data_IF_153926045947
#
_entry.id   IF_153926045947
#
_cell.length_a   1.000
_cell.length_b   1.000
_cell.length_c   1.000
_cell.angle_alpha   90.00
_cell.angle_beta   90.00
_cell.angle_gamma   90.00
#
_symmetry.space_group_name_H-M   'P 1'
#
loop_
_entity.id
_entity.type
_entity.pdbx_description
1 polymer ?
#
# COMPACT_ATOMS: atom_id res chain seq x y z
N UNK A 1 15.18 -1.96 0.22
CA UNK A 1 14.24 -2.37 -0.64
C UNK A 1 12.58 -1.81 -0.41
N UNK A 2 12.23 -0.63 -1.55
CA UNK A 2 11.33 0.16 -1.20
C UNK A 2 10.06 -0.63 -1.81
N UNK A 3 9.62 -1.91 -1.84
CA UNK A 3 9.02 -2.33 -3.28
C UNK A 3 7.71 -1.88 -3.32
N UNK A 4 6.63 -1.36 -1.92
CA UNK A 4 5.50 -1.21 -2.47
C UNK A 4 4.96 0.09 -2.62
N UNK A 5 5.90 1.09 -2.31
CA UNK A 5 6.02 2.46 -1.81
C UNK A 5 5.03 3.11 -2.97
N UNK A 6 5.45 2.86 -3.77
CA UNK A 6 4.37 3.39 -5.23
C UNK A 6 2.83 2.84 -5.16
N UNK A 7 2.88 1.98 -5.02
CA UNK A 7 1.60 1.15 -4.82
C UNK A 7 1.25 1.83 -3.33
N UNK A 8 1.21 1.78 -2.72
CA UNK A 8 0.65 2.25 -1.18
C UNK A 8 0.17 3.56 -1.55
N UNK A 9 1.03 4.44 -2.16
CA UNK A 9 0.80 5.86 -2.53
C UNK A 9 0.07 6.23 -3.99
N UNK A 10 -0.24 5.02 -4.43
CA UNK A 10 -1.44 5.21 -5.72
C UNK A 10 -2.83 4.36 -4.82
N UNK A 11 -2.63 3.59 -4.16
CA UNK A 11 -3.80 2.87 -2.94
C UNK A 11 -4.26 4.53 -2.45
N UNK A 12 -3.51 4.83 -1.84
CA UNK A 12 -3.85 6.38 -1.06
C UNK A 12 -4.59 7.47 -1.68
N UNK A 13 -3.73 8.19 -2.98
CA UNK A 13 -4.32 8.90 -3.53
C UNK A 13 -6.47 8.36 -4.21
N UNK A 14 -6.31 7.04 -4.83
CA UNK A 14 -7.17 6.40 -5.02
C UNK A 14 -8.34 6.33 -3.64
N UNK A 15 -7.85 5.65 -2.28
CA UNK A 15 -8.72 6.03 -1.37
C UNK A 15 -9.16 7.56 -1.28
N UNK A 16 -8.09 8.64 -1.26
CA UNK A 16 -8.72 9.87 -1.26
C UNK A 16 -9.86 10.44 -2.38
N UNK A 17 -9.72 10.08 -3.41
CA UNK A 17 -10.24 10.34 -4.92
C UNK A 17 -11.80 9.71 -4.44
N UNK A 18 -12.00 8.72 -4.46
CA UNK A 18 -13.11 7.93 -3.46
C UNK A 18 -14.19 8.48 -2.96
N UNK A 19 -13.41 8.91 -1.66
CA UNK A 19 -14.08 9.51 -0.63
C UNK A 19 -14.31 11.04 -1.39
N UNK A 20 -14.16 11.61 -2.00
CA UNK A 20 -14.21 12.99 -2.52
C UNK A 20 -15.77 12.18 -3.22
N UNK A 21 -15.87 11.42 -4.06
CA UNK A 21 -16.61 10.67 -5.00
C UNK A 21 -18.09 10.56 -4.40
N UNK A 22 -17.64 9.68 -2.68
CA UNK A 22 -18.58 9.47 -2.22
C UNK A 22 -19.12 11.27 -0.81
N UNK A 23 -18.35 11.58 -1.21
CA UNK A 23 -19.21 12.86 -0.81
C UNK A 23 -19.63 13.81 -1.15
N UNK A 24 -19.46 13.53 -2.68
CA UNK A 24 -20.40 14.42 -3.77
C UNK A 24 -21.85 13.94 -4.18
N UNK A 25 -21.81 12.67 -4.10
CA UNK A 25 -22.55 11.79 -4.22
C UNK A 25 -23.73 12.08 -2.90
N UNK A 26 -22.89 12.37 -1.71
CA UNK A 26 -23.79 12.32 -0.18
C UNK A 26 -24.31 14.08 -0.57
N UNK A 27 -23.78 14.92 -1.09
CA UNK A 27 -23.81 16.47 -1.66
C UNK A 27 -25.08 16.95 -2.43
N UNK A 28 -25.25 15.84 -3.16
CA UNK A 28 -26.03 16.07 -4.39
C UNK A 28 -27.32 16.76 -4.33
N UNK A 29 -27.72 15.65 -3.01
CA UNK A 29 -29.54 15.84 -2.49
C UNK A 29 -29.64 17.30 -1.90
N UNK A 30 -28.73 17.75 -0.84
CA UNK A 30 -28.88 18.99 -0.67
C UNK A 30 -28.54 20.35 -1.71
N UNK A 31 -28.02 20.43 -2.62
CA UNK A 31 -27.91 21.48 -3.77
C UNK A 31 -28.50 21.42 -4.72
N UNK A 32 -29.66 20.21 -4.67
CA UNK A 32 -30.52 20.08 -6.11
C UNK A 32 -31.84 20.76 -5.20
N UNK A 33 -32.08 21.43 -4.44
CA UNK A 33 -33.85 21.11 -4.03
C UNK A 33 -34.46 21.99 -5.11
N UNK A 34 -34.02 22.35 -6.31
CA UNK A 34 -34.96 22.62 -7.21
C UNK A 34 -34.93 21.51 -8.32
N UNK A 35 -36.11 21.07 -8.76
CA UNK A 35 -36.03 19.68 -9.39
C UNK A 35 -35.67 19.81 -11.09
N UNK A 36 -35.60 20.53 -11.53
CA UNK A 36 -34.86 20.95 -13.00
C UNK A 36 -33.33 20.24 -13.16
N UNK A 37 -32.54 20.36 -11.58
CA UNK A 37 -31.04 20.24 -11.51
C UNK A 37 -30.94 18.44 -11.67
N UNK A 38 -31.95 17.78 -11.13
CA UNK A 38 -31.45 16.28 -10.72
C UNK A 38 -30.85 15.54 -12.11
N UNK A 39 -31.61 15.42 -12.90
CA UNK A 39 -31.17 14.59 -14.57
C UNK A 39 -29.70 14.93 -14.72
N UNK A 40 -29.50 16.15 -14.89
CA UNK A 40 -28.27 16.96 -15.21
C UNK A 40 -27.13 16.33 -14.17
N UNK A 41 -27.78 16.29 -12.94
CA UNK A 41 -26.90 15.90 -11.76
C UNK A 41 -26.46 14.46 -11.35
N UNK A 42 -27.57 13.68 -12.17
CA UNK A 42 -27.20 11.86 -12.26
C UNK A 42 -26.47 11.71 -13.25
N UNK A 43 -26.72 12.73 -14.14
CA UNK A 43 -25.72 12.60 -15.80
C UNK A 43 -23.56 12.76 -15.46
N UNK A 44 -24.18 14.16 -14.73
CA UNK A 44 -22.38 14.54 -14.17
C UNK A 44 -21.76 13.01 -13.45
N UNK A 45 -22.94 12.62 -12.12
CA UNK A 45 -22.73 11.56 -11.42
C UNK A 45 -22.12 10.08 -12.01
N UNK A 46 -22.95 9.74 -12.76
CA UNK A 46 -22.53 8.75 -13.32
C UNK A 46 -21.60 9.06 -14.60
N UNK A 47 -21.45 10.17 -15.39
CA UNK A 47 -20.11 10.58 -15.69
C UNK A 47 -18.29 10.51 -14.74
N UNK A 48 -19.17 11.13 -14.01
CA UNK A 48 -17.42 11.07 -12.88
C UNK A 48 -17.41 10.09 -12.67
N UNK A 49 -18.44 8.62 -12.20
CA UNK A 49 -18.18 7.63 -12.02
C UNK A 49 -17.16 6.15 -12.98
N UNK A 50 -17.64 7.20 -14.11
CA UNK A 50 -17.22 6.38 -15.34
C UNK A 50 -15.57 6.82 -15.59
N UNK A 51 -15.80 7.97 -15.42
CA UNK A 51 -14.13 8.87 -15.71
C UNK A 51 -12.97 8.21 -14.74
N UNK A 52 -13.78 8.00 -13.49
CA UNK A 52 -13.00 7.52 -12.49
C UNK A 52 -12.47 6.03 -12.53
N UNK A 53 -13.65 5.51 -13.23
CA UNK A 53 -13.16 3.63 -13.56
C UNK A 53 -12.45 3.49 -14.23
N UNK A 54 -12.34 4.27 -15.92
CA UNK A 54 -11.27 4.56 -16.73
C UNK A 54 -9.96 5.15 -16.33
N UNK A 55 -10.05 6.24 -15.31
CA UNK A 55 -9.17 6.78 -14.71
C UNK A 55 -7.89 5.71 -13.40
N UNK A 56 -8.98 4.80 -12.55
CA UNK A 56 -8.48 3.87 -11.91
C UNK A 56 -7.63 2.50 -12.58
N UNK A 57 -8.64 2.32 -14.22
CA UNK A 57 -8.06 1.32 -15.22
C UNK A 57 -7.08 1.44 -15.56
N UNK A 58 -6.51 3.15 -16.05
CA UNK A 58 -5.08 3.17 -16.79
C UNK A 58 -4.25 3.42 -15.67
N UNK A 59 -4.78 4.11 -14.36
CA UNK A 59 -3.56 3.52 -13.13
C UNK A 59 -3.14 2.76 -13.14
N UNK A 60 -3.84 1.54 -12.76
CA UNK A 60 -3.55 -0.14 -12.35
C UNK A 60 -3.00 -0.79 -13.95
N UNK A 61 -3.32 -0.01 -15.21
CA UNK A 61 -2.21 -0.37 -16.19
C UNK A 61 -0.99 -0.16 -15.98
N UNK A 62 -0.46 1.27 -15.70
CA UNK A 62 0.61 1.76 -15.40
C UNK A 62 1.29 1.08 -14.03
N UNK A 63 0.50 1.10 -12.61
CA UNK A 63 1.04 0.27 -11.83
C UNK A 63 1.53 -1.07 -12.32
N UNK A 64 0.80 -1.96 -13.42
CA UNK A 64 1.37 -3.14 -13.70
C UNK A 64 2.69 -2.84 -14.09
N UNK A 65 3.33 -2.25 -14.77
CA UNK A 65 4.81 -1.73 -15.17
C UNK A 65 5.81 -1.35 -13.97
N UNK A 66 5.36 -0.81 -12.91
CA UNK A 66 6.00 -0.66 -11.80
C UNK A 66 6.22 -1.15 -10.82
N UNK A 67 5.40 -2.13 -10.45
CA UNK A 67 5.03 -3.30 -9.84
C UNK A 67 6.39 -4.15 -9.58
N UNK A 68 7.34 -4.49 -8.69
CA UNK A 68 8.50 -5.36 -8.93
C UNK A 68 7.66 -7.12 -9.57
N UNK A 69 8.58 -7.41 -10.63
CA UNK A 69 8.32 -8.78 -10.78
C UNK A 69 7.81 -9.92 -9.74
N UNK A 70 7.98 -9.84 -8.37
CA UNK A 70 8.15 -10.82 -7.67
C UNK A 70 6.83 -10.58 -7.09
N UNK A 71 6.30 -9.17 -6.76
CA UNK A 71 4.75 -8.70 -5.91
C UNK A 71 4.34 -9.17 -7.02
N UNK A 72 2.55 -10.16 -7.09
CA UNK A 72 1.68 -10.02 -7.67
C UNK A 72 1.81 -10.86 -9.38
N UNK A 73 1.34 -11.44 -9.38
CA UNK A 73 0.64 -11.94 -10.89
C UNK A 73 0.59 -10.86 -11.57
N UNK A 74 0.95 -10.38 -12.58
CA UNK A 74 0.67 -8.87 -13.29
C UNK A 74 -0.58 -9.09 -13.78
N UNK A 75 -0.41 -10.35 -14.39
CA UNK A 75 -2.32 -10.68 -15.42
C UNK A 75 -3.23 -10.55 -14.28
N UNK A 76 -3.38 -10.48 -12.87
CA UNK A 76 -4.22 -10.09 -11.94
C UNK A 76 -4.71 -8.62 -12.28
N UNK A 77 -3.77 -7.87 -11.90
CA UNK A 77 -3.66 -6.42 -12.20
C UNK A 77 -4.17 -5.86 -13.80
N UNK A 78 -3.95 -6.27 -14.26
CA UNK A 78 -4.52 -6.25 -15.63
C UNK A 78 -5.77 -6.48 -15.83
N UNK A 79 -6.07 -7.47 -15.62
CA UNK A 79 -7.43 -8.08 -15.25
C UNK A 79 -8.16 -7.35 -15.09
N UNK A 80 -8.06 -6.84 -14.21
CA UNK A 80 -9.04 -5.38 -12.94
C UNK A 80 -9.03 -4.25 -13.83
N UNK A 81 -7.63 -4.18 -14.10
CA UNK A 81 -7.62 -2.64 -15.16
C UNK A 81 -8.60 -2.72 -16.65
N UNK A 82 -8.60 -3.90 -17.07
CA UNK A 82 -9.31 -4.58 -18.24
C UNK A 82 -10.68 -4.06 -17.69
N UNK A 83 -10.91 -4.57 -16.50
CA UNK A 83 -12.32 -4.86 -16.08
C UNK A 83 -13.01 -3.75 -15.93
N UNK A 84 -12.03 -2.47 -15.08
CA UNK A 84 -12.46 -1.16 -14.95
C UNK A 84 -12.47 -0.42 -15.76
N UNK A 85 -11.87 -0.52 -16.89
CA UNK A 85 -11.90 0.55 -18.28
C UNK A 85 -12.73 -0.11 -18.98
N UNK A 86 -13.57 -1.39 -19.26
CA UNK A 86 -14.67 -1.86 -19.56
C UNK A 86 -15.64 -1.40 -18.95
N UNK A 87 -15.73 -1.45 -17.53
CA UNK A 87 -16.75 -0.76 -17.07
C UNK A 87 -17.46 0.45 -17.48
N UNK A 88 -15.90 1.74 -17.51
CA UNK A 88 -16.17 3.04 -17.39
C UNK A 88 -16.89 3.04 -18.41
N UNK A 89 -16.52 2.21 -20.15
CA UNK A 89 -16.62 2.80 -21.08
C UNK A 89 -17.89 2.02 -21.48
N UNK A 90 -18.82 0.73 -20.45
CA UNK A 90 -20.09 0.08 -20.44
C UNK A 90 -20.91 1.87 -19.86
N UNK A 91 -20.22 1.99 -18.75
CA UNK A 91 -21.05 3.41 -18.43
C UNK A 91 -21.39 4.08 -19.09
N UNK A 92 -19.92 4.96 -19.88
CA UNK A 92 -20.86 6.12 -21.26
C UNK A 92 -21.18 5.54 -21.70
N UNK A 93 -21.50 4.40 -22.35
CA UNK A 93 -22.33 3.74 -23.67
C UNK A 93 -23.52 3.77 -23.30
N UNK A 94 -24.07 3.07 -22.14
CA UNK A 94 -25.38 3.10 -21.38
C UNK A 94 -26.27 3.95 -20.71
N UNK A 95 -25.01 4.77 -20.24
CA UNK A 95 -25.48 5.91 -19.73
C UNK A 95 -26.32 7.03 -20.17
N UNK A 96 -25.92 7.25 -21.58
CA UNK A 96 -27.04 7.88 -22.17
C UNK A 96 -28.38 7.16 -23.43
N UNK A 97 -28.96 6.23 -22.43
CA UNK A 97 -29.70 5.56 -22.99
C UNK A 97 -30.43 5.04 -21.87
N UNK A 98 -31.53 5.16 -21.02
CA UNK A 98 -32.25 5.12 -20.27
C UNK A 98 -31.98 4.04 -19.25
N UNK A 99 -31.05 4.41 -18.60
CA UNK A 99 -29.93 3.14 -17.85
C UNK A 99 -30.89 3.06 -16.64
N UNK A 100 -31.37 1.64 -16.39
CA UNK A 100 -32.12 0.56 -15.58
C UNK A 100 -30.95 0.60 -14.59
N UNK A 101 -31.48 1.45 -13.18
CA UNK A 101 -30.55 0.95 -11.92
C UNK A 101 -30.17 -0.23 -11.75
N UNK A 102 -30.68 -1.68 -12.24
CA UNK A 102 -29.78 -2.40 -12.09
C UNK A 102 -28.82 -2.80 -12.50
N UNK A 103 -28.62 -2.29 -13.68
CA UNK A 103 -27.46 -2.44 -14.67
C UNK A 103 -26.45 -1.76 -14.00
N UNK A 104 -26.09 -0.50 -13.68
CA UNK A 104 -25.70 0.20 -12.70
C UNK A 104 -24.62 -0.30 -11.74
N UNK A 105 -25.93 -0.98 -10.86
CA UNK A 105 -25.50 -2.03 -9.21
C UNK A 105 -24.77 -3.23 -9.77
N UNK A 106 -25.34 -3.70 -10.92
CA UNK A 106 -24.21 -5.19 -11.49
C UNK A 106 -23.03 -5.11 -11.85
N UNK A 107 -22.85 -3.98 -12.29
CA UNK A 107 -21.46 -3.49 -12.78
C UNK A 107 -20.81 -2.79 -11.76
N UNK A 108 -21.34 -2.11 -10.81
CA UNK A 108 -20.69 -1.75 -9.52
C UNK A 108 -20.01 -2.77 -8.91
N UNK A 109 -21.25 -4.21 -8.47
CA UNK A 109 -21.12 -5.12 -7.82
C UNK A 109 -20.35 -6.06 -8.47
N UNK A 110 -20.10 -6.10 -9.67
CA UNK A 110 -18.75 -6.87 -10.20
C UNK A 110 -17.23 -6.18 -10.45
N UNK A 111 -17.31 -5.12 -10.42
CA UNK A 111 -16.22 -4.64 -10.18
C UNK A 111 -15.85 -4.50 -8.58
N UNK A 112 -16.78 -4.22 -7.91
CA UNK A 112 -16.10 -4.47 -6.43
C UNK A 112 -15.78 -6.01 -5.95
N UNK A 113 -16.11 -7.09 -6.53
CA UNK A 113 -15.68 -8.01 -6.48
C UNK A 113 -14.62 -8.35 -7.11
N UNK A 114 -13.96 -7.84 -8.58
CA UNK A 114 -12.91 -7.72 -8.90
C UNK A 114 -11.96 -7.02 -8.38
N UNK A 115 -11.84 -6.12 -7.75
CA UNK A 115 -11.58 -5.16 -6.67
C UNK A 115 -10.98 -6.34 -5.51
N UNK A 116 -11.98 -6.86 -4.63
CA UNK A 116 -11.37 -7.13 -3.61
C UNK A 116 -10.94 -8.75 -3.98
N UNK A 117 -10.94 -9.20 -4.81
CA UNK A 117 -9.85 -10.23 -5.14
C UNK A 117 -8.52 -9.68 -5.44
N UNK A 118 -8.40 -8.90 -6.33
CA UNK A 118 -7.29 -7.85 -6.36
C UNK A 118 -6.89 -7.64 -5.46
N UNK A 119 -7.28 -7.26 -4.04
CA UNK A 119 -6.90 -6.64 -2.84
C UNK A 119 -6.90 -7.48 -1.80
N UNK A 120 -7.17 -8.96 -1.70
CA UNK A 120 -7.18 -10.09 -1.09
C UNK A 120 -5.41 -10.62 -1.68
N UNK A 121 -5.19 -10.63 -2.90
CA UNK A 121 -3.77 -11.26 -3.48
C UNK A 121 -2.96 -10.15 -3.07
N UNK A 122 -2.83 -8.95 -2.96
CA UNK A 122 -1.97 -7.91 -2.48
C UNK A 122 -1.92 -7.80 -1.12
N UNK A 123 -2.88 -7.68 -0.09
CA UNK A 123 -3.32 -8.31 1.16
C UNK A 123 -2.15 -9.61 1.60
N UNK A 124 -2.27 -10.71 0.96
CA UNK A 124 -1.80 -12.04 1.34
C UNK A 124 -0.02 -11.82 1.15
N UNK A 125 0.44 -11.43 -0.07
CA UNK A 125 1.77 -10.78 -0.29
C UNK A 125 2.55 -10.11 0.40
N UNK A 126 1.36 -8.77 0.68
CA UNK A 126 2.02 -7.64 2.03
C UNK A 126 2.03 -8.63 2.95
N UNK A 127 1.37 -9.24 3.94
CA UNK A 127 1.02 -10.36 4.67
C UNK A 127 2.10 -10.82 4.99
N UNK A 128 2.78 -11.88 4.29
CA UNK A 128 3.91 -12.59 4.33
C UNK A 128 5.56 -11.59 4.57
N UNK A 129 5.14 -10.56 3.87
CA UNK A 129 6.30 -9.63 4.29
C UNK A 129 6.18 -8.72 5.33
N UNK A 130 5.30 -8.31 5.92
CA UNK A 130 5.03 -7.18 6.97
C UNK A 130 4.37 -8.05 8.52
N UNK A 131 3.44 -9.27 8.08
CA UNK A 131 2.85 -10.23 9.20
C UNK A 131 1.69 -8.99 9.43
N UNK A 132 1.24 -8.38 9.27
CA UNK A 132 0.13 -7.23 9.35
C UNK A 132 -0.83 -8.03 8.87
N UNK A 133 -1.77 -7.98 10.01
CA UNK A 133 -3.48 -8.48 9.49
C UNK A 133 -4.13 -7.01 8.40
N UNK A 134 -4.13 -6.43 9.20
CA UNK A 134 -4.28 -4.54 8.58
C UNK A 134 -4.63 -4.91 7.47
N UNK A 135 -4.20 -5.34 6.44
CA UNK A 135 -3.78 -5.49 4.93
C UNK A 135 -5.13 -6.00 4.24
N UNK A 136 -5.83 -6.87 5.10
CA UNK A 136 -6.88 -7.18 4.34
C UNK A 136 -8.06 -6.83 4.65
N UNK A 137 -8.42 -5.49 5.52
CA UNK A 137 -9.42 -4.62 5.81
C UNK A 137 -10.01 -4.35 4.65
N UNK A 138 -9.21 -3.16 3.61
CA UNK A 138 -9.79 -3.38 2.20
C UNK A 138 -10.66 -4.61 1.38
N UNK A 139 -9.92 -5.51 1.30
CA UNK A 139 -10.59 -6.76 0.58
C UNK A 139 -12.07 -7.77 1.66
N UNK A 140 -12.05 -7.40 2.88
CA UNK A 140 -13.26 -7.46 3.48
C UNK A 140 -14.15 -6.71 3.28
N UNK A 141 -13.90 -5.07 2.96
CA UNK A 141 -14.93 -4.41 3.05
C UNK A 141 -15.73 -4.16 1.47
N UNK A 142 -14.60 -4.41 0.44
CA UNK A 142 -15.17 -4.86 -0.52
C UNK A 142 -16.02 -5.73 -0.85
N UNK A 143 -15.77 -6.82 -0.52
CA UNK A 143 -16.24 -8.02 -0.40
C UNK A 143 -17.53 -7.84 0.38
N UNK A 144 -18.03 -7.52 1.26
CA UNK A 144 -18.94 -6.90 2.02
C UNK A 144 -20.23 -6.28 0.88
N UNK A 145 -19.22 -5.20 0.34
CA UNK A 145 -20.04 -4.01 -1.15
C UNK A 145 -20.37 -4.60 -2.06
N UNK A 146 -19.94 -5.88 -2.51
CA UNK A 146 -20.22 -7.03 -3.90
C UNK A 146 -21.75 -7.45 -3.12
N UNK A 147 -21.84 -8.06 -2.18
CA UNK A 147 -22.76 -8.37 -1.70
C UNK A 147 -24.08 -7.26 -1.48
N UNK A 148 -23.94 -6.06 -0.37
CA UNK A 148 -24.65 -5.23 -0.41
C UNK A 148 -25.33 -3.82 -0.87
N UNK A 149 -24.64 -4.18 -2.64
CA UNK A 149 -25.16 -3.55 -3.31
C UNK A 149 -26.17 -3.78 -4.28
N UNK A 150 -26.68 -5.14 -4.52
CA UNK A 150 -27.78 -5.81 -5.31
C UNK A 150 -28.58 -5.77 -3.97
N UNK A 151 -28.33 -5.71 -2.74
CA UNK A 151 -29.42 -6.26 -1.48
C UNK A 151 -30.05 -4.49 -1.75
N UNK A 152 -29.14 -3.46 -1.98
CA UNK A 152 -29.49 -1.99 -1.88
C UNK A 152 -30.29 -1.68 -2.76
N UNK A 153 -30.37 -2.41 -4.18
CA UNK A 153 -31.24 -2.15 -5.10
C UNK A 153 -32.30 -2.79 -4.83
N UNK A 154 -32.44 -3.63 -3.79
CA UNK A 154 -34.01 -4.43 -3.83
C UNK A 154 -34.51 -3.50 -2.93
N UNK A 155 -33.97 -2.47 -1.98
CA UNK A 155 -34.86 -1.71 -1.20
C UNK A 155 -35.40 -0.38 -1.66
N UNK A 156 -34.21 -0.42 -2.85
CA UNK A 156 -34.51 0.86 -4.00
C UNK A 156 -33.62 2.75 -3.12
N UNK A 157 -32.68 1.98 -2.53
CA UNK A 157 -31.53 2.94 -1.87
C UNK A 157 -30.26 2.95 -2.46
N UNK A 158 -30.39 2.84 -3.58
CA UNK A 158 -29.19 3.05 -4.79
C UNK A 158 -28.15 3.75 -4.27
N UNK A 159 -28.52 5.07 -4.29
CA UNK A 159 -27.45 6.44 -4.05
C UNK A 159 -26.85 6.42 -2.74
N UNK A 160 -27.80 6.52 -1.62
CA UNK A 160 -27.04 5.52 -0.09
C UNK A 160 -25.63 4.14 -0.61
N UNK A 161 -26.33 3.53 -1.00
CA UNK A 161 -25.72 2.58 -0.98
C UNK A 161 -24.13 2.59 -1.76
N UNK A 162 -24.36 3.29 -2.92
CA UNK A 162 -23.12 3.44 -3.70
C UNK A 162 -22.35 4.72 -3.15
N UNK A 163 -22.80 5.61 -2.85
CA UNK A 163 -22.03 6.51 -1.56
C UNK A 163 -21.35 5.62 -0.06
N UNK A 164 -21.93 4.51 0.26
CA UNK A 164 -21.66 4.07 1.40
C UNK A 164 -20.40 3.32 0.88
N UNK A 165 -20.87 2.56 -0.34
CA UNK A 165 -19.77 1.77 -0.60
C UNK A 165 -18.45 2.74 -1.02
N UNK A 166 -18.80 3.67 -2.10
CA UNK A 166 -17.15 4.45 -2.43
C UNK A 166 -16.59 5.22 -0.93
N UNK A 167 -17.46 5.36 0.03
CA UNK A 167 -17.16 5.99 1.38
C UNK A 167 -16.07 4.57 2.18
N UNK A 168 -16.81 3.89 2.20
CA UNK A 168 -16.18 3.10 2.75
C UNK A 168 -14.81 2.04 1.91
N UNK A 169 -14.89 2.09 1.06
CA UNK A 169 -13.92 1.96 0.14
C UNK A 169 -12.46 2.37 0.63
N UNK A 170 -13.07 4.01 -0.18
CA UNK A 170 -11.62 4.88 -0.24
C UNK A 170 -11.27 5.45 1.11
N UNK A 171 -12.47 5.12 2.23
CA UNK A 171 -11.56 5.05 3.95
C UNK A 171 -10.74 3.85 4.11
N UNK A 172 -10.99 3.05 3.68
CA UNK A 172 -10.56 1.36 3.84
C UNK A 172 -8.87 1.75 3.08
N UNK A 173 -9.06 2.17 1.93
CA UNK A 173 -8.07 1.96 1.04
C UNK A 173 -6.74 3.69 1.49
N UNK A 174 -7.42 4.75 1.81
CA UNK A 174 -6.34 5.59 2.40
C UNK A 174 -5.87 5.35 3.72
N UNK A 175 -6.85 4.71 4.72
CA UNK A 175 -5.90 4.60 6.23
C UNK A 175 -5.04 3.51 5.61
N UNK A 176 -5.64 2.40 4.69
CA UNK A 176 -4.48 1.05 4.99
C UNK A 176 -3.26 1.57 4.36
N UNK A 177 -2.91 2.42 2.97
CA UNK A 177 -2.36 2.87 2.10
C UNK A 177 -1.24 3.98 2.86
N UNK A 178 -1.92 4.52 4.04
CA UNK A 178 -1.45 5.79 4.98
C UNK A 178 -0.75 4.45 6.10
N UNK A 179 -1.16 4.26 6.68
CA UNK A 179 -0.16 3.05 7.21
C UNK A 179 0.77 2.38 6.65
N UNK A 180 0.11 1.82 5.94
CA UNK A 180 1.45 0.77 5.07
C UNK A 180 2.74 2.21 4.72
N UNK A 181 2.32 2.98 4.14
CA UNK A 181 3.50 4.11 3.62
C UNK A 181 4.20 4.55 5.40
N UNK A 182 3.52 4.49 6.12
CA UNK A 182 4.09 4.82 7.47
C UNK A 182 4.92 4.03 7.78
N UNK A 183 4.97 2.16 7.43
CA UNK A 183 5.38 1.21 8.11
C UNK A 183 6.92 1.30 7.32
N UNK A 184 6.57 1.56 5.82
CA UNK A 184 7.95 1.65 5.12
C UNK A 184 8.57 2.85 5.58
N UNK A 185 7.60 4.10 5.40
CA UNK A 185 8.76 5.20 6.30
C UNK A 185 9.69 4.50 7.50
N UNK A 186 8.75 4.24 8.46
CA UNK A 186 9.52 4.21 9.36
C UNK A 186 10.71 2.63 9.38
N UNK A 187 10.55 1.79 8.16
CA UNK A 187 11.53 0.71 7.91
C UNK A 187 12.96 1.18 7.58
N UNK A 188 12.79 2.07 6.57
CA UNK A 188 13.69 3.77 6.36
C UNK A 188 14.19 4.29 7.37
N UNK A 189 13.78 4.33 8.12
CA UNK A 189 14.30 5.67 9.26
C UNK A 189 15.07 5.25 9.81
N UNK A 190 16.28 5.93 10.55
CA UNK A 190 17.40 5.38 11.45
C UNK A 190 16.85 5.21 12.74
N UNK A 191 15.82 5.93 13.52
CA UNK A 191 15.24 6.07 14.59
C UNK A 191 14.74 4.95 14.78
N UNK A 192 14.29 4.19 13.47
CA UNK A 192 13.63 2.39 14.00
C UNK A 192 14.33 1.56 14.36
N UNK A 193 15.64 1.85 13.65
CA UNK A 193 17.10 0.85 14.32
C UNK A 193 17.57 0.85 16.08
N UNK A 194 17.57 2.57 15.74
CA UNK A 194 17.81 3.27 17.89
C UNK A 194 16.60 2.21 18.64
N UNK A 195 15.34 2.37 17.97
CA UNK A 195 14.60 2.10 18.91
C UNK A 195 14.26 0.97 18.59
N UNK A 196 14.84 -0.20 17.89
CA UNK A 196 14.93 -1.79 18.19
C UNK A 196 16.20 -1.97 18.58
N UNK A 197 17.78 -1.09 18.55
CA UNK A 197 18.53 -1.55 19.64
C UNK A 197 18.51 -1.17 20.98
N UNK A 198 17.67 -0.37 21.36
CA UNK A 198 17.50 0.18 22.70
C UNK A 198 16.19 -1.22 23.41
N UNK A 199 15.56 -1.87 22.88
CA UNK A 199 14.61 -2.80 22.79
C UNK A 199 15.26 -3.68 23.49
N UNK A 200 16.13 -4.27 22.73
CA UNK A 200 17.21 -5.27 22.53
C UNK A 200 18.20 -5.28 24.01
N UNK A 201 18.27 -3.98 24.44
CA UNK A 201 19.23 -3.67 25.24
C UNK A 201 18.04 -4.13 26.52
N UNK A 202 16.76 -3.70 26.41
CA UNK A 202 16.07 -4.03 27.73
C UNK A 202 15.62 -4.95 28.17
N UNK A 203 15.53 -5.96 27.16
CA UNK A 203 14.88 -7.18 27.27
C UNK A 203 16.27 -8.27 27.74
N UNK A 204 16.40 -8.00 29.41
CA UNK A 204 17.99 -9.22 29.72
C UNK A 204 17.95 -10.60 29.19
N UNK A 205 17.07 -10.71 28.60
CA UNK A 205 16.98 -12.09 27.72
C UNK A 205 17.74 -12.01 26.61
N UNK A 206 17.67 -10.90 25.51
CA UNK A 206 18.12 -10.82 24.67
C UNK A 206 19.31 -10.22 24.42
N UNK A 207 19.89 -9.49 25.31
CA UNK A 207 21.24 -8.75 26.02
C UNK A 207 22.15 -10.04 26.51
N UNK A 208 21.80 -11.19 26.60
CA UNK A 208 22.61 -12.39 27.23
C UNK A 208 22.82 -13.00 26.13
N UNK A 209 22.12 -13.26 24.90
CA UNK A 209 22.32 -14.10 23.98
C UNK A 209 22.75 -13.38 22.83
N UNK A 210 22.94 -11.84 22.88
CA UNK A 210 23.77 -10.92 21.83
C UNK A 210 25.29 -10.76 22.86
N UNK A 211 25.04 -10.75 24.20
CA UNK A 211 26.95 -11.07 24.68
C UNK A 211 27.17 -12.04 24.62
N UNK A 212 26.76 -13.35 24.53
CA UNK A 212 27.22 -14.48 24.13
C UNK A 212 27.76 -14.88 22.42
N UNK A 213 27.16 -14.42 21.87
CA UNK A 213 27.29 -14.23 20.66
C UNK A 213 28.72 -13.42 20.05
N UNK A 214 28.77 -11.90 20.88
CA UNK A 214 30.19 -10.95 20.75
C UNK A 214 31.25 -11.39 21.63
N UNK A 215 31.01 -12.28 22.26
CA UNK A 215 32.18 -12.98 22.86
C UNK A 215 32.78 -14.27 22.53
N UNK A 216 31.92 -14.61 21.64
CA UNK A 216 32.19 -16.38 20.65
C UNK A 216 33.06 -16.15 19.59
N UNK A 217 32.55 -14.18 18.99
CA UNK A 217 33.26 -13.95 17.61
C UNK A 217 34.39 -12.71 17.95
N UNK A 218 34.56 -12.43 19.40
CA UNK A 218 35.80 -11.67 19.94
C UNK A 218 37.05 -12.12 20.26
N UNK A 219 36.92 -13.67 20.28
CA UNK A 219 38.01 -14.23 20.13
C UNK A 219 39.03 -14.18 19.10
N UNK A 220 39.27 -13.68 18.12
CA UNK A 220 39.75 -13.10 17.09
C UNK A 220 40.87 -12.19 17.26
N UNK A 221 40.64 -11.59 18.09
CA UNK A 221 42.10 -10.00 18.52
C UNK A 221 42.62 -10.46 19.78
N UNK A 222 43.32 -11.42 19.70
CA UNK A 222 44.08 -11.77 20.97
C UNK A 222 45.36 -10.77 21.04
N UNK A 223 45.98 -9.87 20.29
CA UNK A 223 47.09 -8.79 20.34
C UNK A 223 46.04 -7.68 19.67
N UNK A 224 46.16 -6.65 20.18
CA UNK A 224 46.17 -5.42 19.69
C UNK A 224 46.80 -5.08 18.57
N UNK A 225 48.13 -5.27 18.51
CA UNK A 225 49.39 -4.66 17.78
C UNK A 225 48.96 -5.12 16.26
N UNK A 226 47.50 -5.68 16.13
CA UNK A 226 47.24 -6.18 14.84
C UNK A 226 45.89 -5.49 14.32
N UNK A 227 45.14 -4.98 15.28
CA UNK A 227 43.80 -3.84 15.09
C UNK A 227 44.33 -2.40 14.31
N UNK A 228 43.38 -2.33 13.54
CA UNK A 228 44.03 -1.12 12.69
C UNK A 228 43.25 0.35 13.12
N UNK A 229 42.22 0.17 14.12
CA UNK A 229 42.08 1.16 14.57
C UNK A 229 42.14 0.84 16.69
N UNK A 230 43.35 1.59 16.35
CA UNK A 230 44.16 2.36 18.05
C UNK A 230 43.31 3.03 18.80
N UNK A 231 42.55 3.92 18.86
CA UNK A 231 41.40 4.68 19.19
C UNK A 231 40.49 3.54 20.02
N UNK A 232 40.11 2.81 19.51
CA UNK A 232 38.96 1.87 20.05
C UNK A 232 39.25 0.77 21.68
N UNK A 233 40.46 0.40 21.54
CA UNK A 233 40.74 -0.30 22.31
C UNK A 233 40.76 0.07 23.91
N UNK A 234 41.03 1.17 24.20
CA UNK A 234 40.95 1.55 25.72
C UNK A 234 39.78 2.65 26.18
N UNK A 235 38.70 2.66 25.19
CA UNK A 235 37.52 3.19 25.80
C UNK A 235 36.28 2.43 26.35
N UNK A 236 36.57 1.83 27.69
CA UNK A 236 35.82 0.38 28.25
C UNK A 236 34.53 1.62 29.06
N UNK A 237 34.34 2.87 28.78
CA UNK A 237 33.33 3.39 29.05
C UNK A 237 31.73 3.07 27.68
N UNK A 238 30.87 2.98 28.53
CA UNK A 238 29.77 2.31 27.37
C UNK A 238 29.21 3.33 26.37
N UNK A 239 29.73 4.64 26.10
CA UNK A 239 30.20 5.50 24.94
C UNK A 239 31.05 4.85 24.09
N UNK A 240 32.19 3.82 24.46
CA UNK A 240 33.17 3.44 23.61
C UNK A 240 32.34 2.49 23.08
N UNK A 241 32.10 1.52 24.04
CA UNK A 241 30.82 0.52 23.21
C UNK A 241 29.87 0.52 22.19
N UNK A 242 29.10 1.56 22.79
CA UNK A 242 28.47 1.77 21.50
C UNK A 242 29.42 2.87 20.38
N UNK A 243 29.76 3.56 20.50
CA UNK A 243 30.78 3.67 19.34
C UNK A 243 31.28 2.50 18.27
N UNK A 244 31.87 1.51 18.73
CA UNK A 244 31.97 0.34 18.51
C UNK A 244 31.06 -0.47 17.23
N UNK A 245 30.40 -0.33 18.40
CA UNK A 245 29.24 -0.90 17.69
C UNK A 245 28.33 -0.47 16.74
N UNK A 246 28.33 1.20 16.73
CA UNK A 246 27.94 1.98 15.26
C UNK A 246 28.86 2.05 14.79
N UNK A 247 30.68 1.53 14.40
CA UNK A 247 31.78 1.90 13.49
C UNK A 247 31.69 0.02 13.22
N UNK A 248 31.55 -0.79 13.74
CA UNK A 248 31.35 -2.12 12.88
C UNK A 248 30.11 -2.10 12.71
N UNK A 249 29.11 -2.00 12.58
CA UNK A 249 27.68 -1.55 11.71
C UNK A 249 27.98 -1.01 10.73
N UNK A 250 29.01 -0.11 10.31
CA UNK A 250 29.13 0.81 9.29
C UNK A 250 29.91 0.10 8.28
N UNK A 251 30.75 -0.93 8.44
CA UNK A 251 30.96 -1.63 7.05
C UNK A 251 30.47 -2.33 6.67
N UNK A 252 28.94 -3.00 7.72
CA UNK A 252 27.88 -3.92 6.51
C UNK A 252 27.10 -3.43 5.55
N UNK A 253 26.84 -1.52 5.82
CA UNK A 253 26.29 -0.63 4.81
C UNK A 253 26.70 -0.20 3.83
N UNK A 254 28.31 -0.22 3.98
CA UNK A 254 28.94 0.52 3.10
C UNK A 254 29.58 -0.60 2.25
N UNK A 255 29.82 -1.41 2.89
CA UNK A 255 29.88 -3.19 1.74
C UNK A 255 28.64 -3.48 0.84
N UNK A 256 27.49 -3.68 1.36
CA UNK A 256 26.71 -3.55 0.46
C UNK A 256 26.15 -3.03 -0.59
N UNK A 257 26.82 -1.33 -0.31
CA UNK A 257 26.40 -0.28 -1.57
C UNK A 257 27.49 -0.05 -2.56
N UNK A 258 29.23 -0.66 -1.87
CA UNK A 258 29.98 -1.16 -2.71
C UNK A 258 29.49 -1.93 -3.56
N UNK A 259 29.22 -3.01 -3.32
CA UNK A 259 29.11 -4.44 -4.12
C UNK A 259 27.66 -4.15 -5.08
N UNK A 260 26.79 -3.66 -4.98
CA UNK A 260 25.80 -2.90 -5.24
C UNK A 260 26.21 -1.86 -6.47
N UNK A 261 26.98 -0.96 -6.21
CA UNK A 261 27.94 -0.21 -7.80
C UNK A 261 29.37 -1.00 -8.44
N UNK A 262 29.85 -1.85 -7.92
CA UNK A 262 30.20 -2.78 -9.00
C UNK A 262 29.44 -3.86 -10.10
N UNK A 263 28.39 -3.94 -9.19
CA UNK A 263 27.47 -5.10 -9.91
C UNK A 263 26.82 -4.42 -11.29
N UNK A 264 26.93 -3.12 -10.83
CA UNK A 264 25.75 -1.91 -11.61
C UNK A 264 26.74 -1.45 -12.91
N UNK A 265 27.79 -1.12 -12.79
CA UNK A 265 28.98 -0.82 -13.62
C UNK A 265 29.45 -1.79 -14.54
N UNK A 266 29.09 -3.33 -14.16
CA UNK A 266 29.88 -4.72 -14.79
C UNK A 266 28.90 -4.92 -16.05
N UNK A 267 27.09 -4.09 -15.17
CA UNK A 267 26.05 -4.66 -16.78
C UNK A 267 25.75 -3.19 -17.67
N UNK A 268 26.71 -2.16 -17.31
CA UNK A 268 26.23 -1.15 -18.76
C UNK A 268 27.63 -1.01 -19.64
N UNK A 269 28.26 -1.81 -19.51
CA UNK A 269 29.11 -2.49 -20.31
C UNK A 269 29.51 -3.80 -21.49
N UNK A 270 28.06 -3.98 -22.11
CA UNK A 270 27.66 -5.14 -22.59
C UNK A 270 27.01 -4.68 -23.83
#
# INVERSE_FOLDING_TARGET
MNDFREYWTFSSIRGALTLLAAAGILALPQVTASMLSLPVLETLAIAGWATYCIFDGVVLLLLGHLLPARATTSRTVYAQAIAGLAAGALLFLVGYNDMDARWLVGIGAAQAAFAAYAEWRVARDTHRVYGCLSCYATAIALTVATFALPIALAYGAVSLAVAAYAGLYGASELLTGSRMLFLEYRAGHPAAVASQAWRTEKTPFAAAAVKAHFLTTAKGCVSCEDCPADALCRDTSVAGEMRQIMAAREPAIVRTVRVATLLQTAHAGR
#
